data_IF_025756104894
#
_entry.id   IF_025756104894
#
_cell.length_a   1.000
_cell.length_b   1.000
_cell.length_c   1.000
_cell.angle_alpha   90.00
_cell.angle_beta   90.00
_cell.angle_gamma   90.00
#
_symmetry.space_group_name_H-M   'P 1'
#
loop_
_entity.id
_entity.type
_entity.pdbx_description
1 polymer ?
#
# COMPACT_ATOMS: atom_id res chain seq x y z
N UNK A 1 -19.42 11.46 -10.13
CA UNK A 1 -19.33 10.70 -11.34
C UNK A 1 -19.73 9.18 -10.97
N UNK A 2 -20.27 8.82 -12.01
CA UNK A 2 -20.44 7.09 -11.34
C UNK A 2 -19.65 6.51 -10.95
N UNK A 3 -19.47 5.91 -9.48
CA UNK A 3 -17.96 5.26 -9.06
C UNK A 3 -17.20 4.18 -9.80
N UNK A 4 -18.08 3.12 -10.38
CA UNK A 4 -17.74 2.23 -11.43
C UNK A 4 -16.87 2.73 -12.75
N UNK A 5 -17.48 4.10 -13.21
CA UNK A 5 -17.12 4.59 -14.80
C UNK A 5 -15.59 5.02 -13.82
N UNK A 6 -15.60 5.67 -13.03
CA UNK A 6 -13.94 6.41 -12.39
C UNK A 6 -13.31 5.85 -12.34
N UNK A 7 -13.61 3.95 -11.80
CA UNK A 7 -12.65 2.96 -11.47
C UNK A 7 -12.12 2.13 -12.97
N UNK A 8 -12.97 2.20 -14.22
CA UNK A 8 -12.41 2.24 -15.11
C UNK A 8 -11.57 3.04 -15.99
N UNK A 9 -11.92 4.60 -15.75
CA UNK A 9 -10.91 5.42 -15.91
C UNK A 9 -9.95 5.30 -15.69
N UNK A 10 -9.68 5.54 -13.85
CA UNK A 10 -8.05 5.56 -13.29
C UNK A 10 -7.62 4.31 -13.33
N UNK A 11 -8.03 3.59 -13.76
CA UNK A 11 -7.20 1.66 -14.08
C UNK A 11 -6.62 2.00 -14.96
N UNK A 12 -6.71 2.87 -16.15
CA UNK A 12 -5.93 3.09 -17.60
C UNK A 12 -4.62 3.68 -17.31
N UNK A 13 -4.35 4.58 -16.22
CA UNK A 13 -2.86 5.24 -16.33
C UNK A 13 -2.27 4.35 -16.33
N UNK A 14 -2.24 3.06 -15.22
CA UNK A 14 -1.69 2.46 -14.58
C UNK A 14 -1.04 1.41 -15.61
N UNK A 15 -2.45 1.02 -16.65
CA UNK A 15 -2.07 -0.14 -17.87
C UNK A 15 -1.51 0.65 -19.04
N UNK A 16 -1.21 2.18 -18.77
CA UNK A 16 -0.14 2.56 -19.78
C UNK A 16 1.14 2.42 -19.14
N UNK A 17 1.59 2.82 -17.89
CA UNK A 17 2.55 3.00 -17.01
C UNK A 17 3.25 1.42 -17.55
N UNK A 18 2.54 0.57 -17.14
CA UNK A 18 2.68 -1.22 -17.11
C UNK A 18 3.30 -1.16 -18.73
N UNK A 19 2.74 -0.66 -19.97
CA UNK A 19 3.29 -0.96 -21.15
C UNK A 19 4.18 -0.63 -21.74
N UNK A 20 4.46 1.09 -21.07
CA UNK A 20 5.80 1.64 -21.60
C UNK A 20 6.67 1.25 -20.75
N UNK A 21 6.73 0.76 -19.88
CA UNK A 21 8.40 0.30 -18.77
C UNK A 21 8.28 -0.93 -19.46
N UNK A 22 7.39 -2.14 -20.10
CA UNK A 22 7.62 -3.10 -20.61
C UNK A 22 8.25 -2.80 -22.10
N UNK A 23 7.91 -2.06 -22.78
CA UNK A 23 8.97 -1.55 -24.38
C UNK A 23 9.69 -0.51 -23.78
N UNK A 24 10.30 -0.10 -22.45
CA UNK A 24 11.16 0.37 -21.97
C UNK A 24 12.72 -0.99 -21.77
N UNK A 25 11.92 -1.98 -21.52
CA UNK A 25 12.98 -3.23 -21.52
C UNK A 25 12.99 -3.83 -22.30
N UNK A 26 12.20 -4.06 -23.23
CA UNK A 26 12.35 -4.32 -24.63
C UNK A 26 13.25 -3.41 -25.28
N UNK A 27 13.52 -2.35 -25.48
CA UNK A 27 14.34 -1.54 -25.75
C UNK A 27 15.93 -1.61 -25.63
N UNK A 28 16.00 -2.38 -24.12
CA UNK A 28 17.26 -2.63 -23.65
C UNK A 28 17.60 -3.55 -23.41
N UNK A 29 16.98 -4.63 -24.31
CA UNK A 29 16.96 -6.28 -24.70
C UNK A 29 16.69 -7.00 -23.46
N UNK A 30 15.46 -6.68 -22.87
CA UNK A 30 14.94 -7.59 -21.49
C UNK A 30 13.86 -8.06 -22.12
N UNK A 31 13.27 -9.35 -21.92
CA UNK A 31 11.97 -9.79 -22.13
C UNK A 31 11.42 -8.81 -21.31
N UNK A 32 9.91 -8.73 -21.43
CA UNK A 32 8.99 -8.25 -20.42
C UNK A 32 7.14 -8.15 -21.49
N UNK A 33 6.45 -8.11 -19.71
CA UNK A 33 5.09 -8.84 -20.16
C UNK A 33 4.85 -7.86 -19.30
N UNK A 34 3.52 -6.74 -19.69
CA UNK A 34 2.58 -6.09 -19.59
C UNK A 34 1.07 -6.88 -19.07
N UNK A 35 0.82 -6.50 -18.17
CA UNK A 35 -0.34 -7.38 -17.66
C UNK A 35 -1.55 -6.36 -17.09
N UNK A 36 -2.52 -6.18 -17.25
CA UNK A 36 -3.47 -5.74 -16.45
C UNK A 36 -3.70 -6.54 -14.95
N UNK A 37 -4.59 -5.69 -14.04
CA UNK A 37 -4.66 -5.88 -12.23
C UNK A 37 -5.54 -7.61 -13.16
N UNK A 38 -6.39 -7.54 -13.70
CA UNK A 38 -6.85 -9.30 -14.35
C UNK A 38 -6.50 -9.85 -14.38
N UNK A 39 -5.33 -9.78 -15.66
CA UNK A 39 -4.74 -10.92 -16.26
C UNK A 39 -3.70 -11.45 -15.00
N UNK A 40 -3.11 -10.35 -14.37
CA UNK A 40 -2.01 -10.81 -13.30
C UNK A 40 -3.18 -11.11 -12.15
N UNK A 41 -4.48 -11.87 -12.13
CA UNK A 41 -5.66 -12.66 -11.65
C UNK A 41 -5.97 -12.00 -10.02
N UNK A 42 -5.72 -10.42 -9.94
CA UNK A 42 -6.29 -9.75 -8.59
C UNK A 42 -7.28 -9.55 -8.80
N UNK A 43 -8.14 -10.59 -7.59
CA UNK A 43 -9.48 -10.64 -7.56
C UNK A 43 -9.99 -9.79 -6.26
N UNK A 44 -11.24 -8.57 -6.15
CA UNK A 44 -11.36 -8.25 -5.18
C UNK A 44 -12.96 -8.05 -5.19
N UNK A 45 -13.51 -7.93 -3.93
CA UNK A 45 -14.46 -7.70 -3.26
C UNK A 45 -15.27 -6.22 -3.75
N UNK A 46 -16.74 -6.35 -3.99
CA UNK A 46 -17.18 -4.81 -4.97
C UNK A 46 -17.40 -3.93 -3.85
N UNK A 47 -16.41 -2.68 -3.68
CA UNK A 47 -16.54 -1.63 -3.72
C UNK A 47 -15.85 -0.75 -4.24
N UNK A 48 -16.47 0.20 -5.58
CA UNK A 48 -15.99 0.47 -6.27
C UNK A 48 -15.13 2.12 -6.00
N UNK A 49 -14.00 2.41 -6.05
CA UNK A 49 -12.92 3.23 -5.08
C UNK A 49 -12.35 2.44 -4.07
N UNK A 50 -12.51 1.88 -3.40
CA UNK A 50 -11.97 0.97 -1.88
C UNK A 50 -12.11 -0.57 -2.13
N UNK A 51 -11.56 -0.82 -3.47
CA UNK A 51 -11.79 -2.44 -3.27
C UNK A 51 -10.85 -3.37 -2.66
N UNK A 52 -11.53 -4.42 -2.13
CA UNK A 52 -10.59 -5.18 -0.86
C UNK A 52 -10.03 -6.43 -1.78
N UNK A 53 -8.84 -6.37 -1.71
CA UNK A 53 -8.34 -7.89 -2.62
C UNK A 53 -9.26 -9.19 -1.82
N UNK A 54 -9.61 -10.21 -2.28
CA UNK A 54 -9.94 -11.53 -1.98
C UNK A 54 -9.44 -13.01 -1.92
N UNK A 55 -8.49 -12.37 -3.28
CA UNK A 55 -7.51 -13.47 -3.75
C UNK A 55 -6.33 -12.64 -4.83
N UNK A 56 -5.73 -13.55 -4.75
CA UNK A 56 -4.70 -13.35 -6.28
C UNK A 56 -4.50 -14.90 -7.04
N UNK A 57 -4.72 -15.19 -8.41
CA UNK A 57 -4.36 -16.11 -8.89
C UNK A 57 -3.03 -15.96 -10.19
N UNK A 58 -2.07 -16.36 -9.70
CA UNK A 58 -0.82 -16.32 -9.99
C UNK A 58 -0.51 -16.78 -11.27
N UNK A 59 -1.19 -17.58 -11.71
CA UNK A 59 -0.98 -18.41 -12.41
C UNK A 59 -0.71 -18.13 -14.27
N UNK A 60 -1.13 -16.89 -15.07
CA UNK A 60 -0.45 -15.81 -15.60
C UNK A 60 0.74 -15.75 -15.26
N UNK A 61 0.99 -15.00 -14.46
CA UNK A 61 2.40 -14.34 -13.94
C UNK A 61 3.41 -15.76 -13.91
N UNK A 62 3.18 -17.19 -13.59
CA UNK A 62 4.09 -17.98 -13.48
C UNK A 62 4.54 -18.28 -15.18
N UNK A 63 3.14 -18.55 -15.93
CA UNK A 63 3.41 -18.29 -17.11
C UNK A 63 4.47 -17.70 -17.82
N UNK A 64 4.71 -16.09 -17.61
CA UNK A 64 5.27 -15.37 -18.16
C UNK A 64 6.72 -15.02 -17.25
N UNK A 65 7.17 -15.63 -16.37
CA UNK A 65 7.88 -16.19 -15.53
C UNK A 65 9.15 -17.12 -15.88
N UNK A 66 8.02 -18.53 -16.35
CA UNK A 66 8.55 -19.55 -17.11
C UNK A 66 8.78 -19.45 -18.76
N UNK A 67 8.37 -18.19 -19.57
CA UNK A 67 9.20 -17.90 -20.77
C UNK A 67 10.16 -16.83 -20.27
N UNK A 68 11.05 -16.93 -19.10
CA UNK A 68 12.14 -16.27 -18.99
C UNK A 68 11.51 -14.40 -18.94
N UNK A 69 10.48 -14.05 -19.28
CA UNK A 69 10.39 -13.13 -19.35
C UNK A 69 10.15 -11.75 -17.75
N UNK A 70 9.89 -10.91 -18.00
CA UNK A 70 9.47 -9.70 -16.68
C UNK A 70 8.70 -9.69 -16.63
N UNK A 71 7.43 -9.71 -15.64
CA UNK A 71 6.09 -9.25 -15.40
C UNK A 71 6.22 -8.32 -15.21
N UNK A 72 5.39 -7.13 -15.74
CA UNK A 72 5.13 -5.87 -15.29
C UNK A 72 3.60 -5.87 -15.05
N UNK A 73 2.97 -6.02 -13.66
CA UNK A 73 1.55 -5.88 -13.15
C UNK A 73 1.64 -4.27 -12.99
N UNK A 74 0.50 -4.20 -13.75
CA UNK A 74 -1.13 -2.75 -13.41
C UNK A 74 -1.04 -2.37 -12.28
N UNK A 75 -0.74 -1.72 -11.43
CA UNK A 75 -1.21 -1.44 -9.78
C UNK A 75 -2.06 -1.37 -9.05
N UNK A 76 -2.90 -0.71 -8.57
CA UNK A 76 -4.07 -0.44 -8.28
C UNK A 76 -5.30 -0.86 -8.15
N UNK A 77 -5.13 -1.75 -9.18
CA UNK A 77 -6.67 -2.31 -9.95
C UNK A 77 -6.90 -3.66 -9.48
N UNK A 78 -7.74 -4.44 -9.79
CA UNK A 78 -8.09 -6.06 -9.81
C UNK A 78 -9.93 -5.61 -10.32
N UNK A 79 -10.27 -6.83 -10.25
CA UNK A 79 -11.85 -7.10 -10.99
C UNK A 79 -12.52 -7.97 -9.65
N UNK A 80 -13.63 -7.59 -9.91
CA UNK A 80 -14.83 -9.02 -9.55
C UNK A 80 -15.05 -9.82 -9.59
N UNK A 81 -15.81 -10.72 -9.00
CA UNK A 81 -16.17 -11.87 -9.38
C UNK A 81 -16.82 -11.92 -10.83
N UNK A 82 -17.54 -10.91 -10.90
CA UNK A 82 -18.08 -10.90 -12.56
C UNK A 82 -17.61 -9.64 -13.31
N UNK A 83 -16.46 -9.64 -12.98
CA UNK A 83 -15.27 -9.26 -14.35
C UNK A 83 -15.07 -7.49 -14.49
N UNK A 84 -15.59 -6.94 -13.31
CA UNK A 84 -16.07 -5.63 -13.62
C UNK A 84 -14.38 -4.80 -12.94
N UNK A 85 -13.84 -3.64 -13.43
CA UNK A 85 -12.50 -2.86 -13.16
C UNK A 85 -13.35 -2.73 -11.63
N UNK A 86 -12.33 -2.70 -10.52
CA UNK A 86 -12.53 -2.10 -9.09
C UNK A 86 -10.67 -1.04 -9.05
N UNK A 87 -10.68 -0.42 -8.41
CA UNK A 87 -9.56 0.19 -8.06
C UNK A 87 -9.38 -0.13 -6.62
N UNK A 88 -8.08 -0.18 -6.04
CA UNK A 88 -7.93 -0.98 -4.50
C UNK A 88 -7.86 0.79 -3.00
N UNK A 89 -8.44 2.01 -3.64
CA UNK A 89 -8.11 2.90 -2.71
C UNK A 89 -6.74 3.58 -3.13
N UNK A 90 -6.69 5.05 -2.86
CA UNK A 90 -5.38 5.91 -3.18
C UNK A 90 -4.52 5.00 -2.82
N UNK A 91 -2.96 5.33 -3.41
CA UNK A 91 -1.91 4.67 -3.15
C UNK A 91 -2.04 3.27 -2.86
N UNK A 92 -2.83 2.13 -3.22
CA UNK A 92 -3.03 1.12 -3.56
C UNK A 92 -2.03 -0.07 -4.29
N UNK A 93 -0.80 0.84 -4.88
CA UNK A 93 -0.34 0.08 -5.45
C UNK A 93 0.92 -0.70 -4.80
N UNK A 94 1.40 -0.40 -3.74
CA UNK A 94 2.01 -0.56 -2.43
C UNK A 94 1.30 -2.11 -2.11
N UNK A 95 -0.24 -2.30 -1.88
CA UNK A 95 -0.88 -3.27 -1.54
C UNK A 95 -0.94 -4.33 -2.46
N UNK A 96 -0.98 -4.27 -3.90
CA UNK A 96 -1.10 -4.83 -4.69
C UNK A 96 0.28 -5.90 -4.79
N UNK A 97 1.39 -4.51 -4.85
CA UNK A 97 3.08 -5.32 -4.86
C UNK A 97 3.20 -6.44 -3.82
N UNK A 98 2.81 -6.12 -2.62
CA UNK A 98 2.74 -6.69 -0.98
C UNK A 98 1.82 -8.20 -1.30
N UNK A 99 0.61 -8.00 -1.95
CA UNK A 99 -0.36 -9.56 -2.12
C UNK A 99 0.34 -10.41 -3.46
N UNK A 100 0.66 -9.50 -4.05
CA UNK A 100 1.44 -9.90 -5.32
C UNK A 100 2.50 -11.30 -4.64
N UNK A 101 3.10 -10.52 -3.88
CA UNK A 101 4.71 -11.03 -3.25
C UNK A 101 4.51 -12.53 -2.09
N UNK A 102 3.07 -12.18 -1.60
CA UNK A 102 2.71 -13.32 -0.49
C UNK A 102 1.96 -14.32 -1.96
N UNK A 103 1.44 -14.38 -2.84
CA UNK A 103 0.59 -15.13 -3.28
C UNK A 103 2.01 -16.10 -4.56
N UNK A 104 2.97 -15.45 -4.85
CA UNK A 104 4.08 -15.93 -5.76
C UNK A 104 5.22 -16.47 -4.21
N UNK A 105 4.77 -16.49 -3.17
CA UNK A 105 5.94 -17.01 -2.09
C UNK A 105 7.14 -16.39 -2.01
N UNK A 106 7.57 -14.95 -2.96
CA UNK A 106 8.60 -13.86 -2.61
C UNK A 106 9.20 -13.79 -1.20
N UNK A 107 10.42 -13.98 -1.48
CA UNK A 107 11.32 -13.71 -0.03
C UNK A 107 11.51 -12.55 0.60
N UNK A 108 11.17 -11.41 -0.48
CA UNK A 108 10.98 -10.17 0.41
C UNK A 108 9.87 -8.94 -0.95
N UNK A 109 9.39 -8.11 -0.52
CA UNK A 109 8.62 -7.52 -1.26
C UNK A 109 8.94 -6.16 -1.42
N UNK A 110 9.86 -5.69 -2.17
CA UNK A 110 10.84 -4.39 -2.77
C UNK A 110 10.21 -3.09 -3.01
N UNK A 111 9.74 -2.06 -2.52
CA UNK A 111 8.97 -1.07 -2.90
C UNK A 111 9.98 0.36 -3.39
N UNK A 112 10.02 0.87 -4.21
CA UNK A 112 10.46 1.94 -5.02
C UNK A 112 10.08 3.37 -4.73
N UNK A 113 10.50 4.08 -3.97
CA UNK A 113 9.81 5.63 -3.69
C UNK A 113 10.89 6.37 -3.67
N UNK A 114 10.83 7.74 -3.80
CA UNK A 114 11.41 8.67 -4.05
C UNK A 114 11.72 9.68 -3.10
N UNK A 115 11.97 8.79 -1.83
CA UNK A 115 12.82 8.44 -1.04
C UNK A 115 13.44 7.60 -0.41
N UNK A 116 14.83 7.53 0.47
CA UNK A 116 15.36 6.78 0.55
C UNK A 116 15.22 5.60 2.03
N UNK A 117 13.88 5.83 2.49
CA UNK A 117 13.70 4.74 2.89
C UNK A 117 12.70 5.55 4.48
N UNK A 118 12.53 4.91 5.59
CA UNK A 118 11.82 5.59 6.82
C UNK A 118 12.52 6.28 7.31
N UNK A 119 12.02 7.53 7.97
CA UNK A 119 12.68 8.25 8.19
C UNK A 119 12.21 8.76 10.00
N UNK A 120 12.75 8.66 10.94
CA UNK A 120 12.77 9.07 12.55
C UNK A 120 11.15 10.27 12.58
N UNK A 121 11.34 11.15 11.36
CA UNK A 121 10.35 12.48 11.33
C UNK A 121 10.52 12.58 10.42
N UNK A 122 9.51 13.72 9.51
CA UNK A 122 9.59 13.86 8.20
C UNK A 122 11.22 14.76 7.96
N UNK A 123 11.86 14.74 6.86
CA UNK A 123 13.49 15.51 6.83
C UNK A 123 13.24 16.78 6.42
N UNK A 124 11.77 17.03 5.50
CA UNK A 124 11.59 18.55 5.26
C UNK A 124 11.62 19.32 6.18
N UNK A 125 11.04 19.03 7.27
CA UNK A 125 10.60 19.88 8.51
C UNK A 125 11.37 19.60 9.72
N UNK A 126 12.34 18.23 9.34
CA UNK A 126 13.47 18.38 10.93
C UNK A 126 14.59 17.39 10.51
N UNK A 127 15.46 18.85 10.26
CA UNK A 127 16.62 18.56 9.19
C UNK A 127 17.87 17.52 9.88
N UNK A 128 17.48 17.47 11.40
CA UNK A 128 18.44 16.27 12.15
C UNK A 128 17.41 14.99 11.89
N UNK A 129 16.44 14.33 11.22
CA UNK A 129 15.98 13.05 11.31
C UNK A 129 16.99 12.01 10.84
N UNK A 130 16.79 11.09 11.16
CA UNK A 130 17.67 10.24 10.99
C UNK A 130 16.51 9.14 10.63
N UNK A 131 17.00 8.45 8.95
CA UNK A 131 16.95 6.99 8.19
C UNK A 131 16.98 5.74 9.35
N UNK A 132 15.66 5.12 9.43
CA UNK A 132 15.40 3.79 10.50
C UNK A 132 15.91 2.50 9.16
N UNK A 133 16.57 1.72 9.76
CA UNK A 133 17.58 0.98 8.58
C UNK A 133 16.28 -0.14 9.04
N UNK A 134 16.11 -0.57 10.09
CA UNK A 134 14.88 -1.55 10.46
C UNK A 134 13.63 -1.16 11.07
N UNK A 135 12.10 -1.29 10.79
CA UNK A 135 11.06 -1.00 12.20
C UNK A 135 10.26 -1.95 12.04
N UNK A 136 9.28 -2.26 12.94
CA UNK A 136 8.70 -3.81 13.04
C UNK A 136 7.52 -3.14 12.57
N UNK A 137 6.41 -4.09 12.11
CA UNK A 137 5.08 -3.67 11.60
C UNK A 137 4.10 -2.79 12.36
N UNK A 138 4.26 -2.79 13.16
CA UNK A 138 3.10 -2.38 14.34
C UNK A 138 3.84 -0.98 14.54
N UNK A 139 5.00 -0.65 14.74
CA UNK A 139 5.56 0.46 14.41
C UNK A 139 5.21 1.26 13.36
N UNK A 140 5.52 0.62 12.09
CA UNK A 140 5.40 1.51 10.87
C UNK A 140 3.99 1.58 10.54
N UNK A 141 2.60 0.35 10.53
CA UNK A 141 1.13 0.70 11.05
C UNK A 141 0.62 1.76 11.68
N UNK A 142 1.41 1.90 12.94
CA UNK A 142 1.21 3.56 13.41
C UNK A 142 1.77 4.82 13.28
N UNK A 143 2.99 4.46 12.78
CA UNK A 143 3.47 5.63 11.81
C UNK A 143 2.77 6.98 10.51
N UNK A 144 2.08 5.14 10.13
CA UNK A 144 1.66 5.49 8.30
C UNK A 144 -0.04 5.85 9.50
N UNK A 145 -0.86 5.24 10.44
CA UNK A 145 -1.79 5.88 10.42
C UNK A 145 -1.82 7.54 10.85
N UNK A 146 -0.45 7.65 11.83
CA UNK A 146 -0.61 9.27 11.97
C UNK A 146 0.31 10.04 11.23
N UNK A 147 0.23 9.76 9.33
CA UNK A 147 0.37 10.98 8.68
C UNK A 147 1.96 10.70 7.86
N UNK A 148 2.78 9.32 8.28
CA UNK A 148 3.47 8.63 7.44
C UNK A 148 3.24 8.65 5.58
N UNK A 149 3.71 9.24 4.61
CA UNK A 149 2.95 8.81 3.42
C UNK A 149 3.92 7.89 2.87
N UNK A 150 4.73 7.12 3.85
CA UNK A 150 5.71 6.36 3.10
C UNK A 150 5.28 5.12 2.09
N UNK A 151 4.34 4.25 2.85
CA UNK A 151 3.59 3.31 2.71
C UNK A 151 1.97 3.25 3.06
N UNK A 152 1.63 2.54 2.25
CA UNK A 152 -0.18 2.24 2.66
C UNK A 152 -0.25 1.27 3.83
N UNK A 153 -1.11 1.82 4.66
CA UNK A 153 -1.54 1.20 5.93
C UNK A 153 -2.03 -0.37 5.64
N UNK A 154 -3.16 -0.39 4.43
CA UNK A 154 -3.73 -1.67 4.54
C UNK A 154 -2.02 -2.93 3.94
N UNK A 155 -1.04 -2.74 3.24
CA UNK A 155 -0.07 -3.53 3.01
C UNK A 155 0.82 -3.38 3.94
N UNK A 156 1.04 -2.80 4.93
CA UNK A 156 1.63 -3.32 5.94
C UNK A 156 0.99 -4.11 6.77
N UNK A 157 -0.29 -3.85 6.43
CA UNK A 157 -1.63 -5.07 7.51
C UNK A 157 -1.40 -6.19 6.98
N UNK A 158 -1.54 -6.53 5.66
CA UNK A 158 -1.23 -7.42 4.71
C UNK A 158 -0.29 -8.07 4.87
N UNK A 159 0.93 -7.89 4.68
CA UNK A 159 2.64 -8.17 5.13
C UNK A 159 2.55 -8.73 6.20
N UNK A 160 1.88 -7.95 7.39
CA UNK A 160 2.26 -8.33 8.97
C UNK A 160 1.08 -9.76 9.23
N UNK A 161 0.35 -9.55 8.45
CA UNK A 161 -0.37 -11.13 8.18
C UNK A 161 0.11 -12.26 7.73
N UNK A 162 0.81 -12.01 6.70
CA UNK A 162 1.16 -12.91 6.03
C UNK A 162 2.83 -12.87 6.79
N UNK A 163 3.81 -12.35 7.89
CA UNK A 163 5.17 -12.21 7.67
C UNK A 163 5.99 -11.82 6.81
N UNK A 164 5.21 -11.26 5.26
CA UNK A 164 6.33 -10.58 4.47
C UNK A 164 7.22 -9.74 4.69
N UNK A 165 7.88 -9.63 4.45
CA UNK A 165 9.22 -8.28 4.59
C UNK A 165 8.68 -7.95 3.84
N UNK A 166 8.75 -6.05 4.11
CA UNK A 166 9.57 -5.08 2.90
C UNK A 166 10.19 -4.69 3.03
N UNK A 167 10.96 -4.12 1.94
CA UNK A 167 12.02 -3.21 1.57
C UNK A 167 11.77 -2.12 0.94
N UNK A 168 11.85 -1.03 2.49
CA UNK A 168 11.93 0.60 1.24
C UNK A 168 12.55 1.23 1.02
N UNK A 169 13.12 1.41 -0.77
CA UNK A 169 14.19 1.59 -1.09
C UNK A 169 14.15 3.02 -2.06
N UNK A 170 15.08 3.56 -2.20
CA UNK A 170 15.03 5.18 -3.45
C UNK A 170 14.74 4.24 -4.62
N UNK A 171 14.00 4.92 -5.80
CA UNK A 171 14.44 4.80 -7.33
C UNK A 171 15.85 6.02 -7.79
N UNK A 172 15.97 6.72 -6.83
CA UNK A 172 16.72 8.00 -7.21
C UNK A 172 18.13 7.44 -6.91
N UNK A 173 18.62 7.20 -6.10
CA UNK A 173 19.79 6.87 -4.99
C UNK A 173 19.92 5.42 -4.77
N UNK A 174 21.33 4.82 -4.70
CA UNK A 174 21.70 3.76 -4.53
C UNK A 174 22.55 3.42 -3.19
N UNK A 175 21.27 3.85 -2.51
CA UNK A 175 21.68 3.51 -0.83
C UNK A 175 20.55 2.25 -0.20
N UNK A 176 21.01 1.72 1.02
CA UNK A 176 20.23 0.69 1.66
C UNK A 176 18.75 1.39 2.26
N UNK A 177 17.82 0.59 2.09
CA UNK A 177 16.76 0.89 1.83
C UNK A 177 16.16 0.43 3.37
N UNK A 178 14.76 1.62 4.02
CA UNK A 178 13.93 0.33 5.45
C UNK A 178 13.76 -0.77 5.48
N UNK A 179 14.03 -2.07 6.07
CA UNK A 179 13.52 -3.18 5.77
C UNK A 179 12.20 -3.20 7.05
N UNK A 180 10.84 -3.21 6.67
CA UNK A 180 9.76 -3.48 7.62
C UNK A 180 9.53 -5.26 7.91
N UNK A 181 10.09 -5.69 8.95
CA UNK A 181 9.27 -6.66 9.50
C UNK A 181 9.09 -7.49 10.57
N UNK A 182 8.56 -8.59 10.77
CA UNK A 182 8.35 -9.43 12.03
C UNK A 182 9.52 -9.29 12.83
N UNK A 183 9.59 -9.79 14.09
CA UNK A 183 10.85 -10.25 14.91
C UNK A 183 10.89 -9.33 15.89
N UNK A 184 11.58 -9.62 16.96
CA UNK A 184 11.98 -9.32 18.30
C UNK A 184 13.55 -8.61 18.06
N UNK A 185 13.65 -7.42 17.60
CA UNK A 185 15.39 -6.80 17.82
C UNK A 185 15.13 -6.55 19.67
N UNK A 186 16.52 -7.73 20.34
CA UNK A 186 16.84 -7.61 21.40
C UNK A 186 16.36 -6.42 22.15
N UNK A 187 16.52 -6.59 23.59
CA UNK A 187 16.30 -5.71 24.70
C UNK A 187 16.27 -4.43 24.98
N UNK A 188 17.03 -3.98 24.04
CA UNK A 188 17.85 -2.18 23.83
C UNK A 188 16.33 -1.62 22.86
N UNK A 189 15.24 -1.58 23.30
CA UNK A 189 14.57 -0.45 22.63
C UNK A 189 14.70 0.81 22.94
N UNK A 190 14.58 2.03 21.75
CA UNK A 190 14.56 3.38 21.92
C UNK A 190 13.07 3.51 22.16
N UNK A 191 12.36 3.58 23.24
CA UNK A 191 10.99 3.40 23.54
C UNK A 191 9.90 4.70 22.32
N UNK A 192 10.75 5.45 22.05
CA UNK A 192 10.15 6.29 20.80
C UNK A 192 11.11 5.97 19.50
N UNK A 193 10.33 6.00 18.40
CA UNK A 193 11.83 5.30 17.22
C UNK A 193 11.34 6.70 15.85
N UNK A 194 10.42 7.20 16.21
CA UNK A 194 9.62 8.21 15.48
C UNK A 194 8.09 9.25 15.41
N UNK A 195 8.81 10.67 14.83
CA UNK A 195 7.75 10.88 15.16
C UNK A 195 6.97 12.13 14.23
N UNK A 196 5.83 11.21 13.84
CA UNK A 196 5.30 11.79 12.94
C UNK A 196 3.87 12.94 12.88
N UNK A 197 3.17 13.42 12.14
CA UNK A 197 2.34 14.37 12.21
C UNK A 197 1.43 14.73 11.11
N UNK A 198 -0.13 14.57 11.07
CA UNK A 198 -0.80 15.19 10.46
C UNK A 198 -1.41 16.95 10.77
N UNK A 199 -1.56 17.10 9.29
CA UNK A 199 -1.92 18.66 9.41
C UNK A 199 -3.27 18.59 8.78
N UNK A 200 -3.85 17.92 8.32
CA UNK A 200 -4.89 17.63 7.29
C UNK A 200 -6.19 16.90 8.73
N UNK A 201 -6.43 17.71 9.53
CA UNK A 201 -7.08 17.13 10.73
C UNK A 201 -7.92 18.27 11.10
N UNK A 202 -8.77 18.02 11.57
CA UNK A 202 -10.06 18.87 12.35
C UNK A 202 -10.35 18.22 13.67
N UNK A 203 -10.09 19.22 15.06
CA UNK A 203 -10.50 18.97 16.81
C UNK A 203 -12.01 19.41 16.50
N UNK A 204 -12.38 18.39 16.74
CA UNK A 204 -13.99 18.59 17.04
C UNK A 204 -13.80 18.08 18.78
N UNK A 205 -14.59 19.25 19.76
CA UNK A 205 -15.03 18.55 21.05
C UNK A 205 -16.17 19.09 21.75
N UNK A 206 -17.02 17.87 21.59
CA UNK A 206 -18.63 17.82 21.98
C UNK A 206 -18.42 18.18 23.88
N UNK A 207 -19.34 19.57 24.59
CA UNK A 207 -18.89 19.11 25.86
C UNK A 207 -20.38 18.95 26.13
N UNK A 208 -20.43 18.88 27.20
CA UNK A 208 -22.02 18.53 28.62
C UNK A 208 -22.78 17.05 27.71
N UNK A 209 -21.62 15.86 27.11
CA UNK A 209 -22.73 15.17 27.30
C UNK A 209 -23.13 13.94 28.56
N UNK A 210 -24.26 13.78 28.27
CA UNK A 210 -24.86 12.79 29.55
C UNK A 210 -23.98 11.63 29.61
N UNK A 211 -23.44 11.05 30.79
CA UNK A 211 -22.93 9.75 31.50
C UNK A 211 -23.87 8.77 31.00
N UNK A 212 -24.67 7.97 29.98
CA UNK A 212 -25.36 6.71 30.15
C UNK A 212 -25.00 6.32 28.54
N UNK A 213 -25.62 4.87 28.42
CA UNK A 213 -25.05 4.18 27.75
C UNK A 213 -25.97 4.39 26.31
N UNK A 214 -25.31 4.53 25.14
CA UNK A 214 -25.94 4.70 23.69
C UNK A 214 -25.82 6.21 23.12
N UNK A 215 -24.88 7.06 23.83
CA UNK A 215 -24.42 9.00 23.56
C UNK A 215 -23.27 8.57 22.67
N UNK A 216 -22.54 7.39 22.83
CA UNK A 216 -21.65 7.27 21.96
C UNK A 216 -22.10 7.05 20.66
N UNK A 217 -22.90 6.09 20.45
CA UNK A 217 -23.93 5.74 19.46
C UNK A 217 -24.42 7.08 18.77
N UNK A 218 -25.25 7.53 19.13
CA UNK A 218 -25.80 8.65 18.71
C UNK A 218 -24.79 9.94 18.06
N UNK A 219 -23.62 9.66 18.86
CA UNK A 219 -22.78 10.70 17.86
C UNK A 219 -21.83 10.02 17.00
N UNK A 220 -21.49 8.66 17.14
CA UNK A 220 -20.48 8.44 15.53
C UNK A 220 -21.04 7.17 14.76
N UNK A 221 -22.71 6.88 14.69
CA UNK A 221 -23.75 6.16 13.87
C UNK A 221 -23.85 7.31 12.65
N UNK A 222 -24.32 8.35 12.84
CA UNK A 222 -24.38 9.18 12.29
C UNK A 222 -22.99 9.96 11.00
N UNK A 223 -21.96 9.87 12.13
CA UNK A 223 -20.58 10.26 11.12
C UNK A 223 -20.19 8.68 10.40
N UNK A 224 -20.58 7.93 10.48
CA UNK A 224 -20.41 6.52 9.84
C UNK A 224 -21.10 6.76 8.19
N UNK A 225 -22.09 6.71 8.88
CA UNK A 225 -23.11 6.76 7.81
C UNK A 225 -23.36 8.23 6.33
N UNK A 226 -22.41 9.09 7.14
CA UNK A 226 -21.81 10.15 6.06
C UNK A 226 -21.04 9.86 5.73
N UNK A 227 -20.01 8.36 5.96
CA UNK A 227 -18.72 8.16 5.23
C UNK A 227 -17.93 8.99 5.84
N UNK A 228 -17.74 9.90 7.00
CA UNK A 228 -16.93 10.78 8.14
C UNK A 228 -15.84 9.63 8.88
N UNK A 229 -14.37 10.19 7.97
CA UNK A 229 -13.30 9.25 9.25
C UNK A 229 -13.42 10.25 10.36
N UNK A 230 -13.09 9.69 11.49
CA UNK A 230 -12.83 9.88 12.76
C UNK A 230 -11.61 9.56 13.06
#
# INVERSE_FOLDING_TARGET
>A
PPPRELDHLLSTGEQASAALLAMALHAIGQNAVALSGRQAGIISKQRFGDGRISRVEVGRIEEVLEEEAIPIIAGFQGITETDEIVTLGRGASDLTAVALAIALSADVCETYKDVEGVFSADPQVVKKARKIDEIGYEEMLEMTTQGSQVMHSRAIELASAHDMPILVSSSMTDVPGTLIHGGNIMEERNRVRGVVGDTDVAKITLRSLPDEPGIAAKIFEPLAKAAISV
#
